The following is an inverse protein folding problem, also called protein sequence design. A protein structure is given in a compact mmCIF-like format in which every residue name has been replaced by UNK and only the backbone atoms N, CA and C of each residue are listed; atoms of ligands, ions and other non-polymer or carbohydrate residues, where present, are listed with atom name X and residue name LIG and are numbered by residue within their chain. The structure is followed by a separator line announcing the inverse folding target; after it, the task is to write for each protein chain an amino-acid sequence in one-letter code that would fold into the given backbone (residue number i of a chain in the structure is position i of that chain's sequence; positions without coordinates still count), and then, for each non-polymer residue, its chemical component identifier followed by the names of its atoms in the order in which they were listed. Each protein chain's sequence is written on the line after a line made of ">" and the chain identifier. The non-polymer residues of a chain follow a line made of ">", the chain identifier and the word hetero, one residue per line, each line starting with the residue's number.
data_IF_876786276848
#
_entry.id   IF_876786276848
#
_cell.length_a   1.000
_cell.length_b   1.000
_cell.length_c   1.000
_cell.angle_alpha   90.00
_cell.angle_beta   90.00
_cell.angle_gamma   90.00
#
_symmetry.space_group_name_H-M   'P 1'
#
loop_
_entity.id
_entity.type
_entity.pdbx_description
1 polymer ?
#
# COMPACT_ATOMS: atom_id res chain seq x y z
N UNK A 1 12.41 17.00 -7.14
CA UNK A 1 11.14 17.15 -7.88
C UNK A 1 11.20 17.87 -9.13
N UNK A 2 10.87 17.32 -10.33
CA UNK A 2 11.04 17.91 -11.40
C UNK A 2 9.38 17.78 -12.84
N UNK A 3 8.63 18.73 -12.41
CA UNK A 3 7.27 18.20 -13.47
C UNK A 3 7.94 18.20 -14.88
N UNK A 4 7.63 17.39 -15.50
CA UNK A 4 7.81 17.03 -16.98
C UNK A 4 6.61 17.88 -17.58
N UNK A 5 5.56 17.72 -17.76
CA UNK A 5 4.11 18.20 -18.21
C UNK A 5 3.08 18.08 -17.18
N UNK A 6 1.50 18.50 -17.30
CA UNK A 6 0.65 18.40 -16.62
C UNK A 6 0.31 17.02 -16.07
N UNK A 7 0.64 15.75 -16.30
CA UNK A 7 0.59 14.74 -15.63
C UNK A 7 1.79 13.93 -15.29
N UNK A 8 2.63 14.63 -15.73
CA UNK A 8 4.38 13.22 -15.32
C UNK A 8 5.37 14.43 -14.48
N UNK A 9 5.19 13.49 -13.02
CA UNK A 9 6.66 14.46 -11.85
C UNK A 9 7.01 13.01 -12.04
N UNK A 10 8.63 13.53 -11.87
CA UNK A 10 9.82 12.57 -11.78
C UNK A 10 10.54 13.42 -10.75
N UNK A 11 11.09 12.21 -9.51
CA UNK A 11 11.54 12.57 -8.40
C UNK A 11 13.36 11.51 -8.34
N UNK A 12 13.92 12.42 -7.82
CA UNK A 12 15.08 11.43 -7.22
C UNK A 12 16.12 12.09 -6.24
N UNK A 13 16.45 11.72 -5.58
CA UNK A 13 17.21 12.07 -4.32
C UNK A 13 18.22 10.90 -3.43
N UNK A 14 18.95 11.45 -3.06
CA UNK A 14 19.92 10.38 -1.97
C UNK A 14 19.67 10.34 -0.36
N UNK A 15 19.28 9.30 0.12
CA UNK A 15 19.86 8.83 1.52
C UNK A 15 20.75 8.69 2.01
N UNK A 16 21.02 9.07 3.13
CA UNK A 16 21.75 8.33 4.22
C UNK A 16 20.91 7.99 5.42
N UNK A 17 21.12 6.89 6.31
CA UNK A 17 20.21 6.38 7.72
C UNK A 17 21.37 6.21 8.66
N UNK A 18 21.37 6.18 9.92
CA UNK A 18 21.80 5.27 10.68
C UNK A 18 20.90 4.84 11.78
N UNK A 19 20.50 3.34 11.48
CA UNK A 19 19.37 3.12 12.27
C UNK A 19 19.99 2.26 13.16
N UNK A 20 18.91 2.22 14.76
CA UNK A 20 19.20 0.91 15.45
C UNK A 20 17.65 -0.02 15.43
N UNK A 21 17.58 -0.77 14.76
CA UNK A 21 16.68 -1.49 14.76
C UNK A 21 16.46 -2.98 15.61
N UNK A 22 15.38 -3.14 16.73
CA UNK A 22 15.17 -4.33 16.68
C UNK A 22 13.97 -5.17 16.10
N UNK A 23 14.51 -6.10 15.36
CA UNK A 23 13.60 -7.55 14.77
C UNK A 23 13.66 -8.69 14.81
N UNK A 24 12.12 -8.99 15.56
CA UNK A 24 11.70 -10.05 15.96
C UNK A 24 12.91 -11.27 15.68
N UNK A 25 13.27 -11.29 13.95
CA UNK A 25 14.05 -12.25 13.74
C UNK A 25 15.61 -12.49 13.81
N UNK A 26 16.11 -10.92 13.88
CA UNK A 26 17.36 -10.88 13.69
C UNK A 26 17.89 -9.96 15.36
N UNK A 27 17.18 -10.03 16.00
CA UNK A 27 17.15 -9.29 17.07
C UNK A 27 17.54 -7.15 17.09
N UNK A 28 18.72 -6.82 17.63
CA UNK A 28 19.02 -5.79 17.85
C UNK A 28 20.09 -5.27 16.94
N UNK A 29 19.98 -4.80 16.21
CA UNK A 29 20.57 -4.40 15.18
C UNK A 29 21.34 -2.82 14.48
N UNK A 30 21.93 -2.39 14.15
CA UNK A 30 23.05 -1.04 13.95
C UNK A 30 23.26 -1.24 12.39
N UNK A 31 22.48 0.20 11.50
CA UNK A 31 22.93 -0.07 9.86
C UNK A 31 23.25 1.13 9.78
N UNK A 32 23.85 1.37 8.66
CA UNK A 32 24.12 2.36 7.82
C UNK A 32 23.55 1.87 6.66
N UNK A 33 22.59 3.00 6.07
CA UNK A 33 21.85 2.63 4.75
C UNK A 33 22.17 3.60 3.95
N UNK A 34 22.59 3.27 2.71
CA UNK A 34 22.66 4.62 1.88
C UNK A 34 21.83 4.29 0.90
N UNK A 35 21.00 5.00 0.21
CA UNK A 35 20.27 4.71 -0.94
C UNK A 35 19.52 5.63 -1.73
N UNK A 36 19.56 5.14 -2.97
CA UNK A 36 18.93 6.41 -4.10
C UNK A 36 17.72 6.36 -4.60
N UNK A 37 16.74 7.14 -4.14
CA UNK A 37 15.52 6.82 -4.54
C UNK A 37 15.12 7.50 -5.82
N UNK A 38 14.71 6.89 -6.88
CA UNK A 38 13.92 7.87 -8.04
C UNK A 38 13.03 7.17 -7.98
N UNK A 39 11.84 8.29 -9.00
CA UNK A 39 10.67 7.88 -8.91
C UNK A 39 10.04 8.42 -10.13
N UNK A 40 9.13 8.26 -10.46
CA UNK A 40 7.86 8.85 -11.68
C UNK A 40 6.52 8.40 -11.09
N UNK A 41 5.45 9.89 -11.25
CA UNK A 41 4.33 9.74 -10.84
C UNK A 41 3.67 10.61 -12.09
N UNK A 42 2.59 9.78 -12.66
CA UNK A 42 1.56 9.90 -13.33
C UNK A 42 0.63 10.46 -13.10
N UNK A 43 -0.15 11.72 -12.84
CA UNK A 43 -1.82 11.95 -12.22
C UNK A 43 -2.43 12.40 -13.68
N UNK A 44 -3.49 12.01 -14.09
CA UNK A 44 -4.55 12.01 -15.05
C UNK A 44 -5.84 12.18 -14.08
N UNK A 45 -5.82 12.38 -12.78
CA UNK A 45 -7.51 11.97 -12.75
C UNK A 45 -7.85 14.02 -12.49
N UNK A 46 -9.02 14.02 -12.58
CA UNK A 46 -10.15 15.13 -12.35
C UNK A 46 -9.91 15.98 -11.34
N UNK A 47 -10.07 14.87 -10.30
CA UNK A 47 -9.63 15.54 -8.75
C UNK A 47 -8.83 14.72 -7.75
N UNK A 48 -7.71 15.62 -7.02
CA UNK A 48 -6.84 14.84 -6.11
C UNK A 48 -7.24 14.01 -4.68
N UNK A 49 -8.72 14.58 -4.32
CA UNK A 49 -8.83 14.16 -3.06
C UNK A 49 -10.39 12.96 -3.42
N UNK A 50 -11.00 13.72 -4.11
CA UNK A 50 -12.08 12.42 -4.92
C UNK A 50 -12.35 12.44 -6.36
N UNK A 51 -11.28 11.60 -7.01
CA UNK A 51 -11.40 11.36 -8.26
C UNK A 51 -12.44 10.36 -8.91
N UNK A 52 -13.19 11.18 -9.88
CA UNK A 52 -14.11 10.11 -10.94
C UNK A 52 -14.15 9.84 -12.02
N UNK A 53 -12.61 9.93 -12.70
CA UNK A 53 -12.29 9.59 -13.92
C UNK A 53 -10.77 9.79 -13.67
N UNK A 54 -9.97 9.24 -14.73
CA UNK A 54 -8.69 8.87 -14.62
C UNK A 54 -7.81 8.11 -14.22
N UNK A 55 -6.69 7.87 -13.81
CA UNK A 55 -5.57 7.38 -13.30
C UNK A 55 -4.30 7.89 -13.02
N UNK A 56 -3.99 6.79 -11.61
CA UNK A 56 -2.53 7.36 -11.86
C UNK A 56 -2.05 6.39 -11.50
N UNK A 57 -0.63 6.79 -11.79
CA UNK A 57 0.61 5.53 -11.32
C UNK A 57 1.57 6.31 -11.00
N UNK A 58 2.11 5.50 -9.52
CA UNK A 58 3.92 5.50 -8.63
C UNK A 58 4.50 4.66 -9.53
N UNK A 59 5.59 4.57 -9.84
CA UNK A 59 6.70 3.89 -9.53
C UNK A 59 7.77 4.50 -9.03
N UNK A 60 8.77 3.39 -8.57
CA UNK A 60 9.41 4.11 -7.72
C UNK A 60 10.43 2.82 -8.26
N UNK A 61 11.75 3.56 -7.82
CA UNK A 61 13.52 2.55 -7.57
C UNK A 61 14.21 2.68 -6.92
N UNK A 62 14.82 1.99 -6.21
CA UNK A 62 15.67 2.59 -4.68
C UNK A 62 16.90 1.64 -4.68
N UNK A 63 18.11 1.77 -5.35
CA UNK A 63 19.21 1.12 -5.11
C UNK A 63 19.71 1.45 -3.84
N UNK A 64 20.10 0.53 -2.91
CA UNK A 64 20.37 0.61 -1.57
C UNK A 64 21.29 -1.02 -1.42
N UNK A 65 22.50 0.54 -0.41
CA UNK A 65 23.77 -0.58 0.07
C UNK A 65 23.37 -0.07 1.49
N UNK A 66 23.40 -1.32 2.34
CA UNK A 66 23.18 -1.20 3.84
C UNK A 66 24.38 -2.30 4.32
N UNK A 67 25.17 -1.52 5.46
CA UNK A 67 26.43 -2.03 6.09
C UNK A 67 25.44 -2.17 7.27
N UNK A 68 25.94 -3.67 7.96
CA UNK A 68 25.67 -4.36 9.17
C UNK A 68 27.09 -4.78 9.80
N UNK A 69 26.55 -5.84 9.73
CA UNK A 69 28.21 -7.10 10.02
C UNK A 69 28.78 -7.24 8.49
N UNK A 70 27.80 -7.10 7.97
CA UNK A 70 28.58 -7.70 6.40
C UNK A 70 27.81 -6.24 5.58
N UNK A 71 27.96 -5.89 4.31
CA UNK A 71 27.30 -5.11 3.27
C UNK A 71 26.60 -6.25 2.39
N UNK A 72 25.74 -5.18 2.27
CA UNK A 72 24.42 -5.99 1.38
C UNK A 72 24.18 -5.00 0.61
N UNK A 73 23.60 -5.13 -0.94
CA UNK A 73 23.38 -4.23 -2.10
C UNK A 73 21.70 -4.93 -2.23
N UNK A 74 20.82 -4.40 -2.75
CA UNK A 74 19.70 -4.51 -3.17
C UNK A 74 19.11 -3.48 -3.87
N UNK A 75 17.91 -3.92 -5.12
CA UNK A 75 17.12 -2.52 -5.41
C UNK A 75 15.46 -3.22 -4.92
N UNK A 76 15.04 -1.87 -4.57
CA UNK A 76 13.77 -1.93 -4.07
C UNK A 76 12.78 -1.50 -5.08
N UNK A 77 11.81 -2.01 -5.73
CA UNK A 77 11.10 -1.21 -6.84
C UNK A 77 9.57 -1.53 -5.95
N UNK A 78 8.65 -0.51 -6.48
CA UNK A 78 7.38 -0.15 -6.14
C UNK A 78 6.60 0.31 -7.02
N UNK A 79 5.17 -0.64 -7.39
CA UNK A 79 4.72 0.25 -8.64
C UNK A 79 2.86 0.41 -8.03
N UNK A 80 2.71 1.26 -7.78
CA UNK A 80 0.99 1.89 -7.63
C UNK A 80 0.04 1.95 -8.16
N UNK A 81 -0.91 1.44 -9.12
CA UNK A 81 -1.63 2.16 -10.07
C UNK A 81 -3.01 2.27 -9.71
N UNK A 82 -4.04 3.05 -10.06
CA UNK A 82 -5.34 3.17 -9.49
C UNK A 82 -5.81 4.24 -10.65
N UNK A 83 -7.01 3.46 -10.92
CA UNK A 83 -8.09 3.67 -12.34
C UNK A 83 -9.94 4.47 -11.54
N UNK A 84 -10.25 4.89 -12.07
CA UNK A 84 -11.42 5.33 -11.64
C UNK A 84 -12.39 5.78 -12.82
N UNK A 85 -13.74 5.13 -12.98
CA UNK A 85 -14.87 5.18 -14.12
C UNK A 85 -15.86 5.58 -13.44
N UNK A 86 -16.75 6.79 -13.87
CA UNK A 86 -18.04 6.88 -13.92
C UNK A 86 -19.03 6.66 -15.20
N UNK A 87 -19.22 5.35 -15.05
CA UNK A 87 -19.66 5.05 -16.25
C UNK A 87 -21.46 5.76 -16.21
N UNK A 88 -21.68 6.57 -15.45
CA UNK A 88 -23.55 6.98 -15.43
C UNK A 88 -23.07 8.76 -15.29
N UNK A 89 -24.02 9.24 -15.93
CA UNK A 89 -24.31 10.75 -15.86
C UNK A 89 -24.23 11.11 -14.60
N UNK A 90 -23.70 12.29 -14.27
CA UNK A 90 -23.76 12.84 -13.04
C UNK A 90 -23.14 12.01 -11.54
N UNK A 91 -22.05 11.51 -11.90
CA UNK A 91 -21.09 11.08 -11.26
C UNK A 91 -21.54 10.62 -9.88
N UNK A 92 -22.41 9.92 -9.85
CA UNK A 92 -23.63 8.84 -8.46
C UNK A 92 -22.95 7.87 -8.54
N UNK A 93 -22.42 6.79 -9.45
CA UNK A 93 -21.59 5.48 -9.51
C UNK A 93 -20.37 6.08 -9.72
N UNK A 94 -19.04 5.85 -8.77
CA UNK A 94 -17.43 5.73 -9.71
C UNK A 94 -17.47 4.34 -9.16
N UNK A 95 -16.80 3.76 -10.07
CA UNK A 95 -15.62 2.22 -9.83
C UNK A 95 -14.71 2.84 -9.84
N UNK A 96 -13.73 2.16 -8.75
CA UNK A 96 -12.25 2.86 -8.51
C UNK A 96 -11.19 1.47 -8.09
N UNK A 97 -10.39 1.11 -8.77
CA UNK A 97 -9.67 0.26 -8.68
C UNK A 97 -8.36 0.64 -8.46
N UNK A 98 -7.51 -0.10 -7.41
CA UNK A 98 -6.06 -0.28 -6.69
C UNK A 98 -5.48 -1.32 -7.22
N UNK A 99 -3.80 -1.14 -7.77
CA UNK A 99 -3.11 -1.97 -7.79
C UNK A 99 -1.36 -2.01 -7.18
N UNK A 100 -1.22 -2.55 -6.33
CA UNK A 100 0.12 -2.51 -5.61
C UNK A 100 0.80 -4.11 -5.85
N UNK A 101 2.18 -3.56 -6.67
CA UNK A 101 3.32 -4.54 -6.91
C UNK A 101 4.87 -4.07 -6.34
N UNK A 102 5.09 -4.95 -5.59
CA UNK A 102 6.26 -4.56 -4.82
C UNK A 102 7.84 -5.69 -5.27
N UNK A 103 8.85 -5.16 -5.31
CA UNK A 103 9.57 -6.51 -5.49
C UNK A 103 11.31 -6.00 -4.74
N UNK A 104 12.03 -6.64 -3.43
CA UNK A 104 13.29 -6.04 -3.42
C UNK A 104 14.27 -7.00 -4.05
N UNK A 105 14.60 -6.92 -4.98
CA UNK A 105 16.13 -7.95 -5.74
C UNK A 105 17.36 -8.07 -5.12
N UNK A 106 18.01 -8.55 -5.78
CA UNK A 106 20.14 -8.49 -4.93
C UNK A 106 20.27 -9.26 -4.01
N UNK A 107 19.40 -9.39 -2.88
CA UNK A 107 19.98 -10.21 -1.62
C UNK A 107 18.10 -11.05 -0.94
N UNK A 108 18.89 -11.52 0.03
CA UNK A 108 17.98 -12.47 1.23
C UNK A 108 17.15 -11.82 1.55
N UNK A 109 16.05 -12.37 2.01
CA UNK A 109 15.04 -11.32 3.24
C UNK A 109 15.73 -11.44 4.36
N UNK A 110 16.34 -11.70 4.97
CA UNK A 110 17.43 -11.66 6.64
C UNK A 110 18.19 -10.66 6.06
N UNK A 111 18.89 -9.93 4.81
CA UNK A 111 19.80 -9.01 4.67
C UNK A 111 18.99 -8.00 4.23
N UNK A 112 17.78 -7.67 4.47
CA UNK A 112 17.07 -6.11 4.27
C UNK A 112 16.34 -6.02 5.74
N UNK A 113 16.90 -4.84 5.76
CA UNK A 113 16.32 -4.22 7.32
C UNK A 113 14.92 -4.23 7.43
N UNK A 114 14.20 -4.50 8.71
CA UNK A 114 12.71 -4.79 8.70
C UNK A 114 12.18 -3.32 8.51
N UNK A 115 12.99 -2.31 8.82
CA UNK A 115 11.74 -1.40 8.30
C UNK A 115 12.15 -0.97 7.04
N UNK A 116 12.98 -1.58 6.24
CA UNK A 116 13.10 -1.41 4.02
C UNK A 116 12.12 -2.66 4.09
N UNK A 117 11.56 -3.89 4.64
CA UNK A 117 10.51 -4.94 3.86
C UNK A 117 9.34 -4.28 3.24
N UNK A 118 8.63 -5.06 2.72
CA UNK A 118 7.68 -4.75 2.41
C UNK A 118 6.65 -5.09 3.48
N UNK A 119 5.25 -4.87 4.03
CA UNK A 119 4.30 -4.95 4.86
C UNK A 119 3.16 -4.63 4.08
N UNK A 120 2.05 -5.15 4.65
CA UNK A 120 0.63 -5.15 3.96
C UNK A 120 -0.27 -5.06 5.00
N UNK A 121 -1.58 -4.73 4.78
CA UNK A 121 -2.62 -4.49 5.74
C UNK A 121 -2.95 -3.24 6.30
N UNK A 122 -4.04 -2.92 7.03
CA UNK A 122 -4.68 -1.65 6.92
C UNK A 122 -5.05 -0.38 6.52
N UNK A 123 -6.00 0.45 6.79
CA UNK A 123 -6.27 1.49 6.22
C UNK A 123 -6.02 2.00 5.00
N UNK A 124 -4.64 2.07 4.81
CA UNK A 124 -4.09 2.42 3.33
C UNK A 124 -3.59 1.52 1.95
N UNK A 125 -4.22 0.16 2.59
CA UNK A 125 -3.93 -1.28 1.86
C UNK A 125 -4.58 -2.10 2.19
N UNK A 126 -4.68 -3.17 2.84
CA UNK A 126 -5.98 -4.48 2.74
C UNK A 126 -6.85 -4.09 3.84
N UNK A 127 -7.73 -3.57 3.73
CA UNK A 127 -9.13 -3.16 4.99
C UNK A 127 -9.21 -4.31 5.42
N UNK A 128 -9.54 -4.59 6.60
CA UNK A 128 -9.91 -5.89 7.27
C UNK A 128 -8.98 -6.45 8.30
N UNK A 129 -7.55 -6.33 7.52
CA UNK A 129 -6.13 -6.50 8.06
C UNK A 129 -6.14 -5.51 9.26
N UNK A 130 -5.03 -5.67 10.63
CA UNK A 130 -4.31 -4.92 11.64
C UNK A 130 -3.20 -4.31 10.81
N UNK A 131 -2.68 -3.32 10.65
CA UNK A 131 -1.68 -2.68 10.07
C UNK A 131 -0.28 -3.46 9.78
N UNK A 132 0.20 -3.72 8.57
CA UNK A 132 1.63 -4.70 8.46
C UNK A 132 0.96 -6.15 8.91
N UNK A 133 -0.04 -6.42 9.34
CA UNK A 133 -0.32 -8.22 9.57
C UNK A 133 -0.17 -9.08 8.22
N UNK A 134 -0.62 -8.42 7.27
CA UNK A 134 -0.65 -9.68 6.09
C UNK A 134 1.05 -9.86 5.63
N UNK A 135 0.67 -10.89 5.28
CA UNK A 135 2.43 -12.09 5.19
C UNK A 135 3.07 -12.74 6.81
N UNK A 136 4.45 -13.15 6.14
CA UNK A 136 5.13 -13.54 7.12
C UNK A 136 5.25 -13.03 8.85
N UNK A 137 4.43 -14.28 9.60
CA UNK A 137 4.78 -13.67 11.15
C UNK A 137 5.33 -14.32 11.47
N UNK A 138 6.26 -13.59 12.64
CA UNK A 138 6.99 -14.59 13.76
C UNK A 138 6.44 -15.41 15.01
N UNK A 139 6.66 -16.37 15.64
CA UNK A 139 5.85 -17.25 16.29
C UNK A 139 5.21 -16.65 17.35
N UNK A 140 5.59 -15.29 17.74
CA UNK A 140 4.74 -14.25 18.88
C UNK A 140 3.78 -13.88 17.71
N UNK A 141 3.17 -13.87 16.02
CA UNK A 141 2.83 -13.27 15.64
C UNK A 141 3.42 -11.67 15.41
N UNK A 142 4.17 -11.28 15.82
CA UNK A 142 4.30 -10.46 15.33
C UNK A 142 5.26 -10.26 13.38
N UNK A 143 4.73 -9.07 13.04
CA UNK A 143 4.91 -9.17 11.48
C UNK A 143 6.34 -8.74 11.31
N UNK A 144 6.90 -9.94 9.97
CA UNK A 144 8.34 -10.25 9.63
C UNK A 144 8.17 -9.22 8.70
N UNK A 145 7.50 -9.19 7.80
CA UNK A 145 7.63 -8.36 6.27
C UNK A 145 7.83 -9.40 5.45
N UNK A 146 8.33 -8.86 4.09
CA UNK A 146 8.91 -9.73 3.17
C UNK A 146 9.61 -8.62 1.80
N UNK A 147 10.22 -9.34 1.02
CA UNK A 147 10.92 -8.86 -0.41
C UNK A 147 9.53 -8.49 -1.21
N UNK A 148 8.54 -8.83 -0.97
CA UNK A 148 7.75 -8.68 -2.04
C UNK A 148 6.23 -8.62 -1.50
N UNK A 149 5.70 -7.92 -2.24
CA UNK A 149 4.47 -7.34 -1.94
C UNK A 149 3.14 -7.70 -3.02
N UNK A 150 2.20 -7.39 -3.29
CA UNK A 150 1.04 -7.48 -4.35
C UNK A 150 -0.51 -7.40 -3.59
N UNK A 151 -1.22 -5.91 -3.89
CA UNK A 151 -2.45 -5.84 -3.35
C UNK A 151 -3.24 -5.35 -4.53
N UNK A 152 -4.29 -5.77 -4.20
CA UNK A 152 -5.51 -5.26 -5.35
C UNK A 152 -7.01 -4.68 -4.54
N UNK A 153 -7.50 -3.68 -4.86
CA UNK A 153 -8.33 -2.92 -4.05
C UNK A 153 -9.79 -2.96 -5.04
N UNK A 154 -10.99 -2.72 -4.78
CA UNK A 154 -11.65 -2.52 -5.75
C UNK A 154 -13.54 -1.64 -4.99
N UNK A 155 -13.44 -0.51 -5.43
CA UNK A 155 -14.81 0.05 -4.58
C UNK A 155 -15.92 0.46 -5.79
N UNK A 156 -16.78 0.51 -5.27
CA UNK A 156 -18.16 1.35 -5.69
C UNK A 156 -18.34 2.03 -5.02
N UNK A 157 -18.19 3.36 -5.30
CA UNK A 157 -18.83 4.77 -4.70
C UNK A 157 -19.78 5.36 -5.20
N UNK A 158 -20.66 5.58 -4.10
CA UNK A 158 -22.17 5.50 -4.66
C UNK A 158 -22.81 6.58 -3.89
N UNK A 159 -23.04 7.89 -4.37
CA UNK A 159 -23.55 8.62 -4.01
C UNK A 159 -25.35 8.80 -3.37
N UNK A 160 -25.79 8.77 -2.82
CA UNK A 160 -26.76 8.65 -2.09
C UNK A 160 -27.82 9.98 -2.13
N UNK A 161 -26.80 10.76 -1.49
CA UNK A 161 -27.55 12.35 -1.79
C UNK A 161 -26.07 12.90 -2.38
N UNK A 162 -26.17 14.74 -2.33
CA UNK A 162 -24.88 15.30 -2.64
C UNK A 162 -23.78 15.68 -1.66
N UNK A 163 -24.43 14.94 -0.21
CA UNK A 163 -23.59 15.16 0.82
C UNK A 163 -23.16 13.71 1.74
N UNK A 164 -23.79 12.68 1.33
CA UNK A 164 -23.64 11.26 1.36
C UNK A 164 -23.31 10.33 0.68
N UNK A 165 -22.39 9.42 0.67
CA UNK A 165 -22.38 8.02 -0.24
C UNK A 165 -22.31 7.12 0.80
N UNK A 166 -22.42 5.67 0.20
CA UNK A 166 -22.08 4.34 0.32
C UNK A 166 -20.70 4.10 -0.58
N UNK A 167 -19.87 3.40 0.26
CA UNK A 167 -18.84 2.43 -0.41
C UNK A 167 -18.59 0.83 -0.58
N UNK A 168 -19.34 0.05 -0.88
CA UNK A 168 -18.44 -1.20 -1.04
C UNK A 168 -17.44 -1.76 -1.17
N UNK A 169 -16.58 -2.38 -1.15
CA UNK A 169 -15.15 -2.58 -1.40
C UNK A 169 -14.63 -4.20 -1.20
N UNK A 170 -13.55 -4.60 -1.59
CA UNK A 170 -13.14 -5.70 -1.77
C UNK A 170 -11.38 -5.13 -1.86
N UNK A 171 -10.98 -5.62 -0.72
CA UNK A 171 -9.15 -5.66 -0.68
C UNK A 171 -9.01 -7.44 -0.59
N UNK A 172 -7.81 -7.46 -2.06
CA UNK A 172 -6.77 -8.36 -1.09
C UNK A 172 -5.29 -8.24 -1.40
N UNK A 173 -5.17 -9.57 -0.76
CA UNK A 173 -3.13 -8.97 -0.50
C UNK A 173 -2.26 -10.19 -0.18
N UNK A 174 -1.06 -10.02 -0.22
CA UNK A 174 0.00 -10.98 0.33
C UNK A 174 1.64 -10.32 0.29
N UNK A 175 2.43 -10.53 1.50
CA UNK A 175 2.89 -10.24 1.57
C UNK A 175 4.31 -11.64 1.26
N UNK A 176 5.31 -11.66 0.42
CA UNK A 176 6.14 -12.99 0.29
C UNK A 176 7.41 -12.57 0.32
N UNK A 177 8.63 -13.55 1.35
CA UNK A 177 9.65 -13.86 1.92
C UNK A 177 10.79 -13.23 0.97
N UNK A 178 10.18 -14.04 -0.50
CA UNK A 178 11.35 -14.08 -1.98
C UNK A 178 10.69 -13.07 -2.42
N UNK A 179 11.97 -12.54 -3.53
CA UNK A 179 11.36 -11.16 -4.35
C UNK A 179 10.56 -11.53 -5.20
N UNK A 180 9.74 -12.29 -5.72
CA UNK A 180 8.90 -12.59 -6.20
C UNK A 180 7.76 -12.63 -5.56
N UNK A 181 6.82 -12.24 -5.85
CA UNK A 181 5.08 -11.86 -5.05
C UNK A 181 4.67 -13.33 -5.23
N UNK A 182 4.22 -13.72 -4.08
CA UNK A 182 3.26 -15.35 -3.92
C UNK A 182 2.16 -15.11 -4.14
N UNK A 183 2.28 -14.95 -6.08
CA UNK A 183 0.90 -15.49 -6.87
C UNK A 183 0.25 -16.70 -6.43
N UNK A 184 1.33 -17.96 -6.41
CA UNK A 184 0.39 -19.03 -6.23
C UNK A 184 -0.25 -19.37 -4.91
N UNK A 185 -0.06 -18.65 -3.22
CA UNK A 185 -0.33 -18.14 -2.17
C UNK A 185 -1.85 -17.99 -2.28
N UNK A 186 -2.62 -18.45 -1.15
CA UNK A 186 -4.15 -18.21 -1.50
C UNK A 186 -3.31 -16.38 -0.40
N UNK A 187 -4.39 -15.73 -1.22
CA UNK A 187 -4.59 -14.35 -0.46
C UNK A 187 -5.41 -14.31 0.48
N UNK A 188 -4.69 -13.37 1.51
CA UNK A 188 -5.90 -12.44 2.57
C UNK A 188 -6.48 -11.73 2.27
N UNK A 189 -8.17 -11.93 1.92
CA UNK A 189 -9.13 -11.00 1.79
C UNK A 189 -10.10 -10.63 2.54
N UNK A 190 -10.66 -9.59 2.27
CA UNK A 190 -11.81 -8.76 3.29
C UNK A 190 -12.29 -8.12 2.51
N UNK A 191 -13.35 -8.02 2.84
CA UNK A 191 -14.67 -7.17 2.76
C UNK A 191 -14.81 -6.15 3.40
N UNK A 192 -15.58 -4.88 2.85
CA UNK A 192 -16.27 -3.80 3.81
C UNK A 192 -17.23 -2.92 3.06
N UNK A 193 -17.62 -2.13 3.84
CA UNK A 193 -19.11 -1.08 3.78
C UNK A 193 -17.98 0.51 4.45
N UNK A 194 -18.03 1.33 3.17
CA UNK A 194 -17.91 2.68 3.94
C UNK A 194 -19.18 3.88 3.00
N UNK A 195 -19.16 4.71 4.97
CA UNK A 195 -20.13 5.53 4.81
C UNK A 195 -18.70 7.13 3.97
N UNK A 196 -19.78 7.62 3.40
CA UNK A 196 -18.81 9.15 2.66
C UNK A 196 -19.67 10.17 3.22
N UNK A 197 -19.21 11.32 4.11
CA UNK A 197 -19.94 12.53 4.06
C UNK A 197 -19.25 13.93 3.29
N UNK A 198 -19.24 13.92 2.25
CA UNK A 198 -18.64 14.78 1.04
C UNK A 198 -18.53 16.17 1.89
N UNK A 199 -17.67 16.44 2.53
CA UNK A 199 -17.36 18.37 2.18
C UNK A 199 -16.83 19.13 1.38
N UNK A 200 -16.63 20.51 1.57
CA UNK A 200 -15.57 21.66 0.45
C UNK A 200 -14.29 21.11 0.11
N UNK A 201 -13.66 20.35 1.01
CA UNK A 201 -12.08 20.26 0.77
C UNK A 201 -12.19 18.70 1.01
N UNK A 202 -13.06 17.84 0.61
CA UNK A 202 -12.49 16.44 0.37
C UNK A 202 -14.03 15.44 1.31
N UNK A 203 -14.10 14.34 0.79
CA UNK A 203 -15.18 13.35 1.51
C UNK A 203 -14.46 13.30 3.11
N UNK A 204 -15.19 12.84 3.87
CA UNK A 204 -15.19 12.00 5.47
C UNK A 204 -15.02 10.97 5.36
N UNK A 205 -14.18 9.95 5.27
CA UNK A 205 -14.36 8.79 5.12
C UNK A 205 -14.57 7.75 6.90
N UNK A 206 -15.69 6.92 6.46
CA UNK A 206 -15.82 5.98 8.00
C UNK A 206 -16.06 4.34 7.22
N UNK A 207 -14.57 3.51 7.44
CA UNK A 207 -15.32 2.30 6.85
C UNK A 207 -14.88 1.20 7.98
N UNK A 208 -16.06 0.15 7.72
CA UNK A 208 -15.80 -1.05 8.50
C UNK A 208 -15.59 -2.51 7.78
N UNK A 209 -14.68 -2.84 8.11
CA UNK A 209 -13.95 -4.18 6.80
C UNK A 209 -13.86 -5.34 7.82
N UNK A 210 -14.35 -6.40 7.22
CA UNK A 210 -14.36 -7.73 7.47
C UNK A 210 -13.46 -8.67 7.02
N UNK A 211 -12.57 -9.53 7.65
CA UNK A 211 -11.46 -10.55 7.10
C UNK A 211 -12.47 -11.42 6.04
N UNK A 212 -12.53 -12.19 5.15
CA UNK A 212 -13.03 -13.00 4.67
C UNK A 212 -12.42 -14.73 4.91
N UNK A 213 -10.86 -14.35 5.00
CA UNK A 213 -10.02 -15.95 5.12
C UNK A 213 -9.32 -15.76 6.59
N UNK A 214 -9.69 -14.62 7.03
CA UNK A 214 -8.64 -14.65 8.62
C UNK A 214 -8.16 -15.62 9.07
N UNK A 215 -6.98 -15.32 9.54
CA UNK A 215 -6.17 -16.04 10.79
C UNK A 215 -7.09 -15.98 11.93
N UNK A 216 -6.34 -17.10 13.01
CA UNK A 216 -6.99 -17.15 14.46
C UNK A 216 -6.61 -16.21 15.08
N UNK A 217 -5.45 -15.59 14.48
CA UNK A 217 -5.01 -14.01 15.17
C UNK A 217 -5.25 -12.91 14.82
N UNK A 218 -6.09 -12.72 13.46
CA UNK A 218 -6.74 -11.46 12.98
C UNK A 218 -8.07 -11.37 13.74
N UNK A 219 -8.26 -9.66 13.78
CA UNK A 219 -9.10 -9.29 14.95
C UNK A 219 -10.80 -9.38 13.91
N UNK A 220 -11.68 -9.64 14.36
CA UNK A 220 -12.91 -9.99 13.75
C UNK A 220 -13.35 -8.90 12.25
N UNK A 221 -12.99 -7.50 12.82
CA UNK A 221 -13.22 -6.43 12.32
C UNK A 221 -12.30 -5.34 12.66
N UNK A 222 -12.44 -4.51 11.41
CA UNK A 222 -11.24 -3.42 11.70
C UNK A 222 -12.08 -2.13 11.15
N UNK A 223 -11.88 -0.95 11.82
CA UNK A 223 -12.77 0.24 11.44
C UNK A 223 -11.48 1.16 11.18
N UNK A 224 -12.00 2.37 9.87
CA UNK A 224 -10.97 3.34 9.98
C UNK A 224 -12.11 4.57 9.28
N UNK A 225 -11.16 6.02 9.96
CA UNK A 225 -11.14 6.91 9.90
C UNK A 225 -10.63 8.20 9.05
N UNK A 226 -10.50 8.33 8.02
CA UNK A 226 -9.77 9.77 7.15
C UNK A 226 -10.28 10.66 6.47
N UNK A 227 -9.32 11.70 5.83
CA UNK A 227 -10.20 12.18 5.03
C UNK A 227 -9.48 11.95 3.29
N UNK A 228 -10.47 12.29 2.42
CA UNK A 228 -10.55 11.58 1.28
C UNK A 228 -10.87 10.32 1.14
N UNK A 229 -10.54 9.76 -0.46
CA UNK A 229 -10.88 8.58 -0.45
C UNK A 229 -9.63 7.41 -0.28
N UNK A 230 -10.07 6.49 -0.12
CA UNK A 230 -9.02 5.23 -0.23
C UNK A 230 -7.94 5.69 -0.77
N UNK A 231 -7.81 5.56 -1.91
CA UNK A 231 -6.97 5.73 -2.98
C UNK A 231 -6.97 6.42 -3.93
#
# INVERSE_FOLDING_TARGET
>A
YKRQNEHWTLMGGAELEFAEITDVANGYEKYIIFGLPLGARYDGTDNLLDPTEGSRLYLTGTPTVVTFEETHSYLALDAIASTYISPFEGDRVIFAMRGRLGSIVGTGPNNVPANRRFYSGGGGSVRGYEARSIGPLASNNDPLGGNSVWEIGIEARIKLTDDIGVVPFLDAGQVGRDSLPPFSETPLVAAGIGARYYTSFGPIRFDVAFPLNGRDSDKAFQFYVSIGQAF
#
